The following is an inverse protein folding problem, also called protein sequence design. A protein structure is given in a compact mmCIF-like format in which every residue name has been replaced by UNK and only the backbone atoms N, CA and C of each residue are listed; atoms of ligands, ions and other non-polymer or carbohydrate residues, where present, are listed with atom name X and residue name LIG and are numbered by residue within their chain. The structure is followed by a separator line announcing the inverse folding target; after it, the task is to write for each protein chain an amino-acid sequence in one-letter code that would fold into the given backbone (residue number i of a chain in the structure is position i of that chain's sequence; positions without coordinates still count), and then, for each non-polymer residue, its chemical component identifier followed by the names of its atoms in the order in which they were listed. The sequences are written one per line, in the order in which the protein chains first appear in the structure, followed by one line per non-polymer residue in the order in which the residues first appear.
data_IF_426977771651
#
_entry.id   IF_426977771651
#
_cell.length_a   1.000
_cell.length_b   1.000
_cell.length_c   1.000
_cell.angle_alpha   90.00
_cell.angle_beta   90.00
_cell.angle_gamma   90.00
#
_symmetry.space_group_name_H-M   'P 1'
#
loop_
_entity.id
_entity.type
_entity.pdbx_description
1 polymer ?
#
# COMPACT_ATOMS: atom_id res chain seq x y z
N UNK A 1 -35.71 -2.59 -65.99
CA UNK A 1 -36.11 -2.52 -64.33
C UNK A 1 -34.50 -2.66 -64.22
N UNK A 2 -34.05 -1.64 -63.58
CA UNK A 2 -32.44 -1.02 -63.33
C UNK A 2 -32.22 -0.91 -61.99
N UNK A 3 -30.96 -1.62 -61.39
CA UNK A 3 -30.10 -1.48 -60.75
C UNK A 3 -29.61 -0.06 -59.98
N UNK A 4 -29.22 0.30 -59.11
CA UNK A 4 -28.10 0.02 -58.10
C UNK A 4 -28.36 0.62 -56.73
N UNK A 5 -27.15 0.03 -55.65
CA UNK A 5 -26.83 0.56 -54.59
C UNK A 5 -27.29 1.31 -53.18
N UNK A 6 -26.44 1.35 -52.07
CA UNK A 6 -26.16 2.12 -51.39
C UNK A 6 -26.71 2.77 -49.95
N UNK A 7 -25.55 1.96 -49.07
CA UNK A 7 -24.59 2.55 -48.00
C UNK A 7 -25.67 3.86 -47.20
N UNK A 8 -25.60 4.49 -46.17
CA UNK A 8 -25.59 5.23 -45.45
C UNK A 8 -26.53 6.46 -44.69
N UNK A 9 -25.66 6.42 -43.38
CA UNK A 9 -26.14 7.56 -42.41
C UNK A 9 -27.33 8.09 -42.40
N UNK A 10 -27.82 8.57 -41.17
CA UNK A 10 -28.05 9.63 -39.79
C UNK A 10 -27.48 9.79 -38.91
N UNK A 11 -26.65 10.73 -38.47
CA UNK A 11 -27.23 12.37 -38.25
C UNK A 11 -27.80 12.66 -37.24
N UNK A 12 -27.50 13.21 -36.11
CA UNK A 12 -27.61 14.88 -35.57
C UNK A 12 -28.84 15.30 -36.04
N UNK A 13 -29.42 16.04 -34.78
CA UNK A 13 -28.85 17.05 -34.33
C UNK A 13 -30.00 17.73 -33.63
N UNK A 14 -30.22 18.42 -32.58
CA UNK A 14 -30.66 19.86 -32.06
C UNK A 14 -30.20 20.10 -30.59
N UNK A 15 -29.91 21.23 -30.14
CA UNK A 15 -29.61 22.73 -31.16
C UNK A 15 -29.15 23.77 -30.02
N UNK A 16 -27.80 24.77 -30.47
CA UNK A 16 -28.24 26.36 -30.75
C UNK A 16 -27.43 27.49 -29.88
N UNK A 17 -27.18 27.60 -29.64
CA UNK A 17 -26.25 29.26 -30.07
C UNK A 17 -27.05 30.32 -29.29
N UNK A 18 -26.03 30.96 -28.79
CA UNK A 18 -25.33 32.30 -29.09
C UNK A 18 -24.14 32.84 -28.53
N UNK A 19 -22.96 32.92 -29.50
CA UNK A 19 -21.86 34.57 -29.05
C UNK A 19 -22.31 35.23 -29.68
N UNK A 20 -21.57 36.41 -29.61
CA UNK A 20 -20.95 36.91 -30.24
C UNK A 20 -19.71 37.75 -29.36
N UNK A 21 -18.21 36.89 -30.06
CA UNK A 21 -17.03 37.93 -30.30
C UNK A 21 -16.67 39.21 -29.96
N UNK A 22 -15.52 39.38 -29.94
CA UNK A 22 -14.44 38.82 -30.44
C UNK A 22 -13.07 39.66 -30.34
N UNK A 23 -11.75 38.99 -30.24
CA UNK A 23 -10.41 39.64 -30.22
C UNK A 23 -9.51 39.73 -29.02
N UNK A 24 -8.82 38.92 -28.84
CA UNK A 24 -7.66 38.68 -28.51
C UNK A 24 -6.29 39.83 -29.33
N UNK A 25 -5.22 40.44 -28.41
CA UNK A 25 -4.62 40.31 -27.56
C UNK A 25 -3.28 41.62 -27.89
N UNK A 26 -2.52 41.87 -26.46
CA UNK A 26 -1.28 42.09 -26.04
C UNK A 26 -0.73 43.03 -25.27
N UNK A 27 -0.20 43.17 -24.00
CA UNK A 27 1.19 43.61 -24.29
C UNK A 27 1.58 44.84 -23.06
N UNK A 28 1.67 44.91 -21.66
CA UNK A 28 2.21 45.51 -20.69
C UNK A 28 3.11 47.14 -20.88
N UNK A 29 3.26 48.07 -20.48
CA UNK A 29 3.54 48.17 -19.48
C UNK A 29 3.36 49.51 -18.05
N UNK A 30 3.67 49.38 -16.31
CA UNK A 30 4.05 50.54 -15.74
C UNK A 30 2.89 51.76 -15.54
N UNK A 31 2.59 51.66 -14.20
CA UNK A 31 2.97 52.47 -13.37
C UNK A 31 3.12 52.53 -11.82
N UNK A 32 3.91 52.60 -10.62
CA UNK A 32 3.79 53.26 -9.44
C UNK A 32 3.84 54.05 -9.31
N UNK A 33 3.52 54.84 -8.30
CA UNK A 33 4.72 55.77 -7.60
C UNK A 33 4.97 55.49 -5.84
N UNK A 34 5.88 55.50 -5.33
CA UNK A 34 6.63 54.96 -3.86
C UNK A 34 5.93 56.82 -2.95
N UNK A 35 5.92 55.97 -1.61
CA UNK A 35 6.82 56.78 -0.38
C UNK A 35 6.76 56.08 1.02
N UNK A 36 7.08 55.65 1.49
CA UNK A 36 8.56 55.68 1.90
C UNK A 36 8.53 56.73 3.09
N UNK A 37 9.27 56.00 4.17
CA UNK A 37 9.60 56.40 5.64
C UNK A 37 9.83 54.78 6.69
N UNK A 38 11.57 54.35 6.69
CA UNK A 38 12.66 54.83 7.59
C UNK A 38 12.01 55.39 9.31
N UNK A 39 12.95 54.41 9.87
CA UNK A 39 14.26 53.57 10.11
C UNK A 39 14.26 53.43 12.30
N UNK A 40 15.23 51.96 12.70
CA UNK A 40 15.98 52.38 12.93
C UNK A 40 16.83 51.08 13.30
N UNK A 41 18.26 50.94 13.30
CA UNK A 41 18.69 50.03 14.33
C UNK A 41 19.19 50.35 15.78
N UNK A 42 19.12 49.31 16.50
CA UNK A 42 20.54 49.86 17.71
C UNK A 42 21.38 48.11 17.87
N UNK A 43 22.51 48.97 17.81
CA UNK A 43 23.60 47.37 18.43
C UNK A 43 23.74 48.21 19.93
N UNK A 44 24.37 47.29 20.57
CA UNK A 44 24.84 46.87 21.90
C UNK A 44 25.17 46.00 22.03
N UNK A 45 26.74 45.67 21.94
CA UNK A 45 28.26 44.91 23.03
C UNK A 45 28.92 45.44 23.70
N UNK A 46 29.76 44.72 24.82
CA UNK A 46 29.31 43.74 25.23
C UNK A 46 29.95 43.73 26.86
N UNK A 47 29.50 43.35 28.07
CA UNK A 47 30.78 42.73 28.94
C UNK A 47 30.15 41.41 29.67
N UNK A 48 31.36 40.82 30.09
CA UNK A 48 31.52 39.41 30.67
C UNK A 48 31.43 39.01 31.75
N UNK A 49 30.64 37.71 32.31
CA UNK A 49 31.84 36.73 33.01
C UNK A 49 30.82 35.44 33.68
N UNK A 50 31.01 34.47 33.27
CA UNK A 50 31.40 33.34 34.37
C UNK A 50 29.77 32.67 34.77
N UNK A 51 29.57 31.33 35.63
CA UNK A 51 30.26 29.88 34.71
C UNK A 51 29.12 29.08 35.58
N UNK A 52 29.28 28.01 34.92
CA UNK A 52 28.00 26.83 35.38
C UNK A 52 27.62 25.53 34.59
N UNK A 53 29.13 24.84 33.55
CA UNK A 53 29.22 23.31 33.37
C UNK A 53 27.54 22.74 33.21
N UNK A 54 27.74 22.60 31.56
CA UNK A 54 27.43 20.87 31.57
C UNK A 54 28.17 20.10 31.39
N UNK A 55 28.37 18.81 32.00
CA UNK A 55 28.80 17.70 31.99
C UNK A 55 27.93 16.73 30.99
N UNK A 56 29.15 15.75 30.46
CA UNK A 56 28.71 15.04 29.69
C UNK A 56 28.35 14.61 28.55
N UNK A 57 29.10 15.13 27.58
CA UNK A 57 28.99 14.78 25.99
C UNK A 57 30.48 14.13 25.90
N UNK A 58 30.58 13.09 26.30
CA UNK A 58 31.85 12.10 25.67
C UNK A 58 31.95 10.23 26.04
N UNK A 59 31.89 10.48 24.50
CA UNK A 59 32.02 8.58 24.20
C UNK A 59 31.16 8.56 22.86
N UNK A 60 31.87 8.97 21.89
CA UNK A 60 31.80 7.86 20.26
C UNK A 60 32.87 8.76 19.52
N UNK A 61 33.62 8.51 19.96
CA UNK A 61 35.05 8.96 18.78
C UNK A 61 36.25 8.52 19.00
N UNK A 62 36.12 6.94 17.86
CA UNK A 62 37.26 6.23 18.36
C UNK A 62 36.94 5.00 17.33
N UNK A 63 36.58 4.70 16.06
CA UNK A 63 36.73 3.58 14.94
C UNK A 63 36.83 4.10 13.68
N UNK A 64 36.69 5.00 13.40
CA UNK A 64 37.23 5.28 11.62
C UNK A 64 38.52 6.01 11.13
N UNK A 65 40.00 5.38 10.74
CA UNK A 65 40.88 5.70 10.39
C UNK A 65 41.94 4.56 9.93
N UNK A 66 41.26 4.31 8.90
CA UNK A 66 42.40 3.31 7.87
C UNK A 66 40.91 3.03 6.70
N UNK A 67 40.81 3.32 5.34
CA UNK A 67 42.15 3.56 4.42
C UNK A 67 41.42 4.27 3.47
N UNK A 68 42.78 5.03 3.12
CA UNK A 68 42.56 6.17 1.65
C UNK A 68 42.50 4.84 0.55
N UNK A 69 41.79 5.02 -0.34
CA UNK A 69 42.16 5.60 -1.37
C UNK A 69 41.10 5.29 -2.90
N UNK A 70 41.07 6.54 -3.68
CA UNK A 70 39.96 6.25 -5.28
C UNK A 70 39.29 7.10 -5.25
N UNK A 71 39.91 8.34 -5.34
CA UNK A 71 39.07 9.55 -5.79
C UNK A 71 38.67 8.89 -7.58
N UNK A 72 37.30 9.74 -7.79
CA UNK A 72 37.20 10.53 -9.03
C UNK A 72 35.77 11.37 -8.64
N UNK A 73 35.62 12.44 -8.68
CA UNK A 73 34.85 13.75 -9.11
C UNK A 73 32.94 13.38 -8.78
N UNK A 74 33.43 14.68 -8.03
CA UNK A 74 32.29 15.54 -8.26
C UNK A 74 30.99 15.35 -9.58
N UNK A 75 29.74 15.77 -8.22
CA UNK A 75 28.73 17.06 -8.71
C UNK A 75 28.05 17.20 -7.85
N UNK A 76 27.56 18.00 -7.24
CA UNK A 76 26.80 18.61 -6.29
C UNK A 76 25.26 18.61 -6.96
N UNK A 77 24.08 18.76 -6.29
CA UNK A 77 22.60 19.19 -5.71
C UNK A 77 21.79 18.40 -5.10
N UNK A 78 21.10 19.82 -4.53
CA UNK A 78 20.35 19.42 -3.11
C UNK A 78 18.95 19.19 -3.79
N UNK A 79 17.94 18.25 -3.13
CA UNK A 79 16.68 18.15 -3.51
C UNK A 79 16.35 17.70 -1.92
N UNK A 80 15.37 18.51 -1.57
CA UNK A 80 14.20 18.06 -0.01
C UNK A 80 13.60 16.66 -0.29
N UNK A 81 12.79 16.18 0.51
CA UNK A 81 11.83 14.90 0.60
C UNK A 81 11.02 15.02 -0.08
N UNK A 82 10.71 15.49 -1.28
CA UNK A 82 9.48 14.58 -2.18
C UNK A 82 9.55 14.56 -3.10
N UNK A 83 8.42 13.06 -3.98
CA UNK A 83 8.88 12.63 -4.79
C UNK A 83 9.63 11.09 -4.64
N UNK A 84 9.20 10.18 -4.67
CA UNK A 84 9.60 8.75 -5.46
C UNK A 84 8.58 7.91 -5.28
N UNK A 85 7.42 8.30 -6.14
CA UNK A 85 6.18 7.93 -6.61
C UNK A 85 6.17 7.84 -8.34
N UNK A 86 7.27 7.70 -9.00
CA UNK A 86 6.44 7.78 -10.24
C UNK A 86 7.49 7.16 -11.11
N UNK A 87 7.32 6.29 -11.98
CA UNK A 87 8.10 5.21 -12.96
C UNK A 87 8.46 3.71 -12.06
N UNK A 88 7.76 2.74 -12.41
CA UNK A 88 7.90 1.20 -12.63
C UNK A 88 8.31 1.24 -13.83
N UNK A 89 8.94 0.57 -14.79
CA UNK A 89 9.47 0.21 -15.91
C UNK A 89 8.47 -0.46 -16.46
N UNK A 90 8.21 -0.57 -17.44
CA UNK A 90 6.96 -1.66 -17.97
C UNK A 90 7.63 -3.07 -18.15
N UNK A 91 6.80 -3.88 -17.91
CA UNK A 91 6.94 -5.48 -17.43
C UNK A 91 8.40 -5.87 -18.63
N UNK A 92 9.23 -5.88 -17.99
CA UNK A 92 10.56 -6.44 -18.87
C UNK A 92 9.70 -8.15 -18.75
N UNK A 93 9.42 -8.80 -19.53
CA UNK A 93 9.39 -10.44 -19.78
C UNK A 93 11.24 -10.48 -19.87
N UNK A 94 11.40 -10.96 -18.52
CA UNK A 94 12.79 -11.07 -18.25
C UNK A 94 12.59 -13.07 -18.55
N UNK A 95 12.62 -13.72 -19.68
CA UNK A 95 12.87 -15.24 -20.43
C UNK A 95 14.17 -15.33 -19.04
N UNK A 96 13.53 -15.92 -17.87
CA UNK A 96 14.16 -16.85 -16.54
C UNK A 96 13.32 -18.77 -17.07
N UNK A 97 14.26 -19.75 -16.90
CA UNK A 97 14.10 -21.04 -17.45
C UNK A 97 12.84 -21.50 -17.41
N UNK A 98 12.33 -21.31 -18.85
CA UNK A 98 10.92 -22.24 -18.92
C UNK A 98 9.93 -23.45 -19.03
N UNK A 99 11.26 -24.35 -18.32
CA UNK A 99 10.43 -25.99 -17.88
C UNK A 99 9.06 -26.02 -16.93
N UNK A 100 8.59 -25.39 -16.17
CA UNK A 100 7.61 -25.66 -15.55
C UNK A 100 6.54 -24.98 -16.15
N UNK A 101 6.54 -23.99 -17.19
CA UNK A 101 5.53 -23.15 -17.61
C UNK A 101 4.55 -24.05 -18.26
N UNK A 102 4.66 -25.28 -19.20
CA UNK A 102 4.09 -25.92 -19.76
C UNK A 102 2.98 -27.05 -18.84
N UNK A 103 3.65 -27.26 -17.66
CA UNK A 103 2.46 -28.38 -16.77
C UNK A 103 1.40 -28.02 -16.26
N UNK A 104 0.08 -28.56 -16.90
CA UNK A 104 -1.16 -28.29 -16.46
C UNK A 104 -1.02 -27.96 -14.63
N UNK A 105 -1.70 -27.15 -14.07
CA UNK A 105 -1.82 -26.36 -13.02
C UNK A 105 -2.93 -27.47 -12.46
N UNK A 106 -2.47 -28.01 -11.65
CA UNK A 106 -3.97 -28.95 -10.80
C UNK A 106 -5.17 -28.03 -10.40
N UNK A 107 -6.52 -29.08 -10.36
CA UNK A 107 -7.84 -28.70 -10.37
C UNK A 107 -8.01 -28.13 -8.98
N UNK A 108 -7.04 -28.69 -7.94
CA UNK A 108 -6.94 -28.60 -6.57
C UNK A 108 -5.94 -28.27 -5.96
N UNK A 109 -5.10 -27.22 -5.66
CA UNK A 109 -4.37 -27.05 -4.51
C UNK A 109 -3.86 -28.64 -3.81
N UNK A 110 -2.96 -28.33 -3.22
CA UNK A 110 -2.41 -29.63 -2.57
C UNK A 110 -2.17 -29.46 -1.23
N UNK A 111 -2.68 -28.17 -0.49
CA UNK A 111 -2.53 -27.65 0.62
C UNK A 111 -2.86 -28.31 1.82
N UNK A 112 -2.24 -29.91 1.41
CA UNK A 112 -1.93 -30.36 3.04
C UNK A 112 -0.85 -29.92 3.79
N UNK A 113 -0.41 -31.19 4.93
CA UNK A 113 0.75 -30.91 5.68
C UNK A 113 2.04 -30.45 4.95
N UNK A 114 1.72 -29.38 4.33
CA UNK A 114 3.88 -28.56 4.35
C UNK A 114 4.26 -27.97 5.87
N UNK A 115 5.62 -28.72 5.48
CA UNK A 115 6.23 -28.20 7.22
C UNK A 115 6.90 -26.47 6.53
N UNK A 116 6.10 -25.81 7.29
CA UNK A 116 6.46 -24.47 6.59
C UNK A 116 7.52 -23.93 7.30
N UNK A 117 7.78 -24.29 8.77
CA UNK A 117 8.97 -23.95 9.68
C UNK A 117 10.26 -25.05 8.55
N UNK A 118 10.41 -26.00 8.16
CA UNK A 118 11.07 -26.43 6.79
C UNK A 118 11.23 -25.33 6.21
N UNK A 119 10.46 -25.16 5.35
CA UNK A 119 10.30 -24.48 4.45
C UNK A 119 11.48 -22.67 4.94
N UNK A 120 11.25 -22.31 6.24
CA UNK A 120 11.92 -21.25 6.66
C UNK A 120 13.35 -21.61 7.17
N UNK A 121 13.73 -23.00 7.58
CA UNK A 121 14.65 -23.23 8.00
C UNK A 121 15.85 -24.02 6.47
N UNK A 122 15.18 -24.00 5.82
CA UNK A 122 15.82 -24.02 4.05
C UNK A 122 15.42 -25.64 4.14
N UNK A 123 14.90 -26.72 5.00
CA UNK A 123 14.95 -27.78 5.13
C UNK A 123 14.18 -29.19 3.48
N UNK A 124 13.01 -28.01 3.52
CA UNK A 124 12.24 -27.96 2.71
C UNK A 124 12.14 -26.92 1.29
N UNK A 125 12.67 -27.55 0.06
CA UNK A 125 13.03 -26.40 -1.16
C UNK A 125 11.12 -25.89 -1.25
N UNK A 126 11.49 -24.46 -1.66
CA UNK A 126 10.79 -23.67 -2.26
C UNK A 126 9.65 -24.15 -3.57
N UNK A 127 10.45 -24.62 -4.34
CA UNK A 127 10.06 -25.79 -5.33
C UNK A 127 8.67 -26.34 -4.98
N UNK A 128 9.04 -27.24 -3.92
CA UNK A 128 7.91 -27.92 -3.88
C UNK A 128 6.93 -27.71 -2.87
N UNK A 129 6.68 -26.31 -2.11
CA UNK A 129 5.72 -25.87 -1.54
C UNK A 129 5.00 -24.93 -2.51
N UNK A 130 5.79 -24.44 -3.37
CA UNK A 130 5.06 -23.40 -4.64
C UNK A 130 4.32 -24.45 -5.38
N UNK A 131 4.49 -25.72 -5.99
CA UNK A 131 3.78 -26.84 -6.19
C UNK A 131 2.52 -27.37 -5.43
N UNK A 132 2.88 -27.48 -4.38
CA UNK A 132 2.02 -27.46 -3.74
C UNK A 132 0.96 -26.83 -3.20
N UNK A 133 1.32 -25.37 -3.65
CA UNK A 133 0.14 -24.09 -3.28
C UNK A 133 -0.31 -23.71 -5.00
N UNK A 134 0.27 -24.28 -6.07
CA UNK A 134 -0.26 -23.90 -7.41
C UNK A 134 -1.55 -24.73 -7.40
N UNK A 135 -2.92 -24.56 -7.85
CA UNK A 135 -3.88 -25.04 -8.42
C UNK A 135 -5.32 -24.32 -8.12
N UNK A 136 -6.29 -24.19 -8.57
CA UNK A 136 -7.28 -23.44 -8.62
C UNK A 136 -8.11 -23.29 -7.39
N UNK A 137 -8.04 -21.71 -7.48
CA UNK A 137 -8.38 -20.89 -6.42
C UNK A 137 -9.96 -20.18 -7.33
N UNK A 138 -11.18 -20.65 -6.97
CA UNK A 138 -12.34 -20.41 -7.03
C UNK A 138 -12.71 -21.09 -8.48
N UNK A 139 -12.47 -19.34 -9.47
CA UNK A 139 -12.65 -19.85 -11.28
C UNK A 139 -11.19 -20.48 -12.05
N UNK A 140 -10.70 -19.58 -11.00
CA UNK A 140 -9.09 -19.11 -11.72
C UNK A 140 -7.60 -20.45 -11.08
N UNK A 141 -6.71 -20.25 -11.72
CA UNK A 141 -5.37 -21.29 -11.40
C UNK A 141 -4.55 -20.16 -11.37
N UNK A 142 -3.89 -21.37 -10.33
CA UNK A 142 -2.75 -19.71 -9.71
C UNK A 142 -1.65 -20.71 -9.52
N UNK A 143 -0.56 -20.24 -10.15
CA UNK A 143 1.03 -21.06 -10.16
C UNK A 143 1.73 -20.41 -9.38
N UNK A 144 2.18 -20.98 -8.46
CA UNK A 144 3.49 -20.48 -7.10
C UNK A 144 4.64 -20.56 -7.82
N UNK A 145 5.26 -19.57 -7.87
CA UNK A 145 6.41 -19.77 -8.66
C UNK A 145 7.69 -19.53 -7.80
N UNK A 146 9.03 -20.00 -7.68
CA UNK A 146 10.13 -19.69 -6.91
C UNK A 146 10.97 -18.78 -7.48
N UNK A 147 10.50 -18.41 -8.38
CA UNK A 147 11.70 -16.79 -8.34
C UNK A 147 11.26 -15.91 -7.72
N UNK A 148 11.33 -15.63 -5.86
CA UNK A 148 11.80 -15.18 -5.50
C UNK A 148 13.55 -15.68 -5.26
N UNK A 149 13.95 -14.83 -5.85
CA UNK A 149 15.47 -14.46 -5.29
C UNK A 149 15.65 -14.60 -3.93
N UNK A 150 16.71 -15.33 -3.19
CA UNK A 150 16.67 -15.30 -2.12
C UNK A 150 16.28 -14.34 -1.02
N UNK A 151 15.19 -14.57 -0.44
CA UNK A 151 14.25 -13.58 0.35
C UNK A 151 15.49 -13.34 1.51
N UNK A 152 15.56 -12.49 2.58
CA UNK A 152 16.03 -12.16 3.84
C UNK A 152 16.39 -13.27 4.43
N UNK A 153 17.31 -14.20 5.13
CA UNK A 153 17.15 -14.82 5.65
C UNK A 153 16.06 -15.03 6.42
N UNK A 154 15.26 -13.90 7.11
CA UNK A 154 14.42 -14.15 8.47
C UNK A 154 13.11 -14.28 7.53
N UNK A 155 13.39 -13.99 5.93
CA UNK A 155 11.42 -13.94 5.09
C UNK A 155 11.50 -14.81 4.14
N UNK A 156 11.11 -15.93 3.76
CA UNK A 156 11.17 -16.68 2.32
C UNK A 156 9.65 -16.16 1.78
N UNK A 157 9.89 -15.63 0.41
CA UNK A 157 8.50 -15.36 -0.63
C UNK A 157 8.18 -16.33 -1.51
N UNK A 158 7.16 -16.69 -1.65
CA UNK A 158 6.91 -17.70 -2.73
C UNK A 158 6.09 -16.61 -3.47
N UNK A 159 6.36 -16.00 -4.78
CA UNK A 159 5.26 -15.36 -5.98
C UNK A 159 4.55 -16.00 -6.21
N UNK A 160 3.39 -16.13 -6.98
CA UNK A 160 2.49 -16.57 -7.85
C UNK A 160 1.59 -15.34 -8.73
N UNK A 161 1.49 -15.84 -9.68
CA UNK A 161 0.05 -15.86 -11.22
C UNK A 161 -0.84 -15.94 -10.83
N UNK A 162 -1.70 -15.93 -11.13
CA UNK A 162 -3.56 -16.43 -11.69
C UNK A 162 -3.79 -16.31 -13.08
N UNK A 163 -4.60 -17.15 -13.41
CA UNK A 163 -4.65 -17.24 -15.38
C UNK A 163 -6.34 -17.74 -15.25
N UNK A 164 -6.77 -17.31 -16.00
CA UNK A 164 -8.00 -17.59 -16.89
C UNK A 164 -7.98 -19.90 -17.23
N UNK A 165 -6.93 -19.74 -17.69
CA UNK A 165 -6.59 -21.09 -18.19
C UNK A 165 -6.11 -21.75 -17.32
N UNK A 166 -6.68 -23.52 -17.84
CA UNK A 166 -5.45 -23.68 -16.51
C UNK A 166 -3.87 -24.65 -16.94
N UNK A 167 -3.49 -24.68 -18.04
CA UNK A 167 -2.03 -24.61 -18.54
C UNK A 167 -1.28 -23.36 -18.45
N UNK A 168 -2.19 -22.15 -17.60
CA UNK A 168 -1.16 -20.64 -17.70
C UNK A 168 -0.90 -19.92 -18.83
N UNK A 169 -1.13 -20.48 -20.16
CA UNK A 169 -1.20 -20.02 -21.13
C UNK A 169 -2.32 -18.66 -21.44
N UNK A 170 -3.32 -18.84 -20.71
CA UNK A 170 -4.50 -17.89 -20.78
C UNK A 170 -3.84 -16.75 -19.85
N UNK A 171 -5.21 -15.41 -19.72
CA UNK A 171 -4.64 -13.76 -19.79
C UNK A 171 -4.44 -14.00 -18.36
N UNK A 172 -2.93 -13.90 -17.80
CA UNK A 172 -2.79 -13.52 -16.10
C UNK A 172 -3.98 -12.46 -15.60
N UNK A 173 -4.76 -12.90 -14.48
CA UNK A 173 -5.52 -12.23 -13.80
C UNK A 173 -5.20 -11.44 -12.53
N UNK A 174 -4.06 -11.67 -12.34
CA UNK A 174 -3.78 -11.79 -10.60
C UNK A 174 -2.41 -12.14 -10.35
N UNK A 175 -1.58 -11.28 -9.48
CA UNK A 175 -0.24 -11.38 -9.14
C UNK A 175 0.15 -11.51 -7.94
N UNK A 176 0.67 -11.95 -6.81
CA UNK A 176 1.09 -11.87 -5.49
C UNK A 176 2.24 -12.53 -5.16
N UNK A 177 2.59 -11.70 -3.77
CA UNK A 177 3.40 -12.72 -3.29
C UNK A 177 3.35 -13.19 -1.68
N UNK A 178 3.60 -14.40 -1.27
CA UNK A 178 3.25 -14.83 0.20
C UNK A 178 4.63 -15.17 0.70
N UNK A 179 5.29 -14.00 1.83
CA UNK A 179 6.22 -14.63 2.62
C UNK A 179 6.04 -15.18 3.99
N UNK A 180 6.85 -16.37 4.39
CA UNK A 180 6.61 -17.12 5.52
C UNK A 180 8.36 -16.24 6.22
N UNK A 181 7.73 -16.25 7.90
CA UNK A 181 8.94 -15.97 8.80
C UNK A 181 8.45 -16.60 9.79
N UNK A 182 9.48 -16.79 10.25
CA UNK A 182 9.94 -16.98 12.05
C UNK A 182 10.19 -15.71 12.95
N UNK A 183 8.98 -15.13 13.68
CA UNK A 183 9.63 -14.00 14.45
C UNK A 183 8.85 -14.50 16.19
N UNK A 184 10.30 -14.81 16.15
CA UNK A 184 10.34 -15.05 17.91
C UNK A 184 10.01 -16.69 18.34
N UNK A 185 9.67 -17.90 17.46
CA UNK A 185 9.16 -19.07 17.47
C UNK A 185 7.95 -19.02 17.03
N UNK A 186 7.10 -17.71 16.57
CA UNK A 186 5.76 -17.94 15.96
C UNK A 186 5.98 -17.97 14.04
N UNK A 187 5.46 -18.83 13.49
CA UNK A 187 5.41 -18.73 12.38
C UNK A 187 4.34 -17.71 12.09
N UNK A 188 4.50 -16.56 10.49
CA UNK A 188 4.08 -15.36 10.24
C UNK A 188 4.22 -15.77 8.99
N UNK A 189 2.88 -15.23 8.03
CA UNK A 189 2.42 -15.26 7.22
C UNK A 189 2.39 -13.33 6.75
N UNK A 190 3.62 -12.93 5.75
CA UNK A 190 3.27 -11.72 5.10
C UNK A 190 2.32 -12.24 3.81
N UNK A 191 1.05 -11.58 3.61
CA UNK A 191 -0.05 -11.57 2.56
C UNK A 191 -0.14 -10.01 2.08
N UNK A 192 1.05 -9.11 2.34
CA UNK A 192 0.79 -8.02 1.78
C UNK A 192 1.23 -7.42 0.34
N UNK A 193 1.04 -8.43 -0.77
CA UNK A 193 1.18 -8.45 -2.31
C UNK A 193 0.46 -9.42 -2.73
N UNK A 194 -1.24 -8.66 -3.26
CA UNK A 194 -2.28 -9.42 -4.37
C UNK A 194 -2.32 -7.89 -4.93
N UNK A 195 -2.24 -8.06 -6.24
CA UNK A 195 -2.94 -7.65 -7.29
C UNK A 195 -4.05 -8.15 -7.66
N UNK A 196 -4.71 -8.09 -8.19
CA UNK A 196 -6.25 -8.11 -9.38
C UNK A 196 -6.03 -7.04 -10.27
N UNK A 197 -6.14 -7.88 -11.60
CA UNK A 197 -5.77 -6.88 -12.78
C UNK A 197 -7.75 -6.09 -12.93
N UNK A 198 -7.29 -5.14 -13.41
CA UNK A 198 -9.29 -4.31 -13.37
C UNK A 198 -10.32 -4.98 -14.11
N UNK A 199 -9.97 -5.61 -15.19
CA UNK A 199 -11.20 -6.36 -15.64
C UNK A 199 -11.87 -7.68 -14.89
N UNK A 200 -10.57 -8.20 -14.00
CA UNK A 200 -10.52 -9.37 -13.29
C UNK A 200 -11.29 -8.96 -11.30
N UNK A 201 -11.43 -7.92 -11.39
CA UNK A 201 -12.33 -7.53 -9.81
C UNK A 201 -13.00 -7.90 -9.94
N UNK A 202 -13.33 -7.88 -8.51
CA UNK A 202 -15.00 -8.73 -8.01
C UNK A 202 -15.38 -9.74 -8.87
N UNK A 203 -14.83 -10.98 -9.51
CA UNK A 203 -15.02 -11.77 -9.64
C UNK A 203 -14.81 -13.24 -8.83
N UNK A 204 -14.43 -12.83 -7.54
CA UNK A 204 -14.31 -13.85 -6.17
C UNK A 204 -12.83 -14.76 -6.26
N UNK A 205 -11.31 -13.84 -7.50
CA UNK A 205 -10.76 -14.32 -7.26
C UNK A 205 -9.63 -14.13 -5.38
N UNK A 206 -9.65 -13.37 -5.01
CA UNK A 206 -9.17 -13.04 -3.89
C UNK A 206 -9.41 -13.16 -2.68
N UNK A 207 -11.03 -13.58 -2.64
CA UNK A 207 -11.78 -14.13 -1.30
C UNK A 207 -11.34 -15.78 -1.62
N UNK A 208 -11.28 -16.29 -2.68
CA UNK A 208 -11.32 -17.99 -2.94
C UNK A 208 -9.54 -18.66 -2.38
N UNK A 209 -8.48 -17.53 -2.74
CA UNK A 209 -7.21 -17.55 -2.29
C UNK A 209 -7.67 -17.16 -0.98
N UNK A 210 -7.92 -16.04 -0.36
CA UNK A 210 -7.90 -15.91 1.12
C UNK A 210 -8.12 -17.12 1.74
N UNK A 211 -9.82 -17.52 1.26
CA UNK A 211 -10.27 -18.84 2.22
C UNK A 211 -9.65 -20.13 2.15
N UNK A 212 -9.00 -20.37 0.92
CA UNK A 212 -8.12 -21.99 0.98
C UNK A 212 -6.83 -21.93 1.53
N UNK A 213 -5.96 -20.50 1.09
CA UNK A 213 -5.14 -19.80 2.14
C UNK A 213 -4.81 -20.05 3.75
N UNK A 214 -5.74 -19.36 4.07
CA UNK A 214 -6.31 -19.48 5.79
C UNK A 214 -6.71 -20.76 6.74
N UNK A 215 -7.18 -21.78 5.49
CA UNK A 215 -7.26 -23.02 5.96
C UNK A 215 -6.29 -23.88 5.88
N UNK A 216 -5.13 -23.29 5.05
CA UNK A 216 -3.69 -23.86 4.30
C UNK A 216 -2.75 -23.65 5.77
N UNK A 217 -2.96 -21.97 6.40
CA UNK A 217 -2.17 -21.73 7.10
C UNK A 217 -2.33 -22.30 8.72
N UNK A 218 -3.73 -22.44 9.02
CA UNK A 218 -3.93 -23.43 10.14
C UNK A 218 -3.61 -24.57 10.53
N UNK A 219 -4.06 -24.98 9.33
CA UNK A 219 -3.48 -26.81 9.26
C UNK A 219 -2.12 -26.77 9.24
N UNK A 220 -0.84 -25.57 8.96
CA UNK A 220 0.39 -25.66 9.27
C UNK A 220 0.51 -25.13 10.15
N UNK A 221 0.08 -24.69 10.80
CA UNK A 221 0.49 -24.13 12.30
C UNK A 221 1.30 -22.11 12.34
N UNK A 222 0.46 -21.81 11.48
CA UNK A 222 0.52 -20.41 11.26
C UNK A 222 -0.10 -19.28 12.45
N UNK A 223 0.72 -18.79 13.19
CA UNK A 223 0.08 -18.37 14.55
C UNK A 223 -0.87 -16.94 14.25
N UNK A 224 -0.05 -16.33 12.80
CA UNK A 224 -0.57 -15.11 12.59
C UNK A 224 -0.46 -14.74 10.88
N UNK A 225 -1.49 -13.67 10.28
CA UNK A 225 -0.93 -13.09 9.11
C UNK A 225 -0.77 -11.64 9.20
N UNK A 226 0.32 -11.06 8.37
CA UNK A 226 0.96 -9.79 8.48
C UNK A 226 0.43 -9.11 7.01
N UNK A 227 -0.07 -8.12 6.96
CA UNK A 227 -0.83 -7.50 5.82
C UNK A 227 -0.35 -6.04 5.96
N UNK A 228 -0.12 -5.63 4.77
CA UNK A 228 0.02 -4.05 4.60
C UNK A 228 -1.13 -3.85 3.37
N UNK A 229 -2.14 -3.38 4.29
CA UNK A 229 -3.19 -2.75 3.52
C UNK A 229 -3.01 -1.34 2.68
N UNK A 230 -3.31 -1.81 1.49
CA UNK A 230 -3.11 -0.38 0.92
C UNK A 230 -3.44 -0.38 -0.97
N UNK A 231 -3.77 0.28 -1.54
CA UNK A 231 -3.81 0.55 -3.26
C UNK A 231 -5.45 0.69 -2.84
N UNK A 232 -6.26 0.70 -4.44
CA UNK A 232 -7.49 0.69 -3.94
C UNK A 232 -8.23 0.21 -3.13
N UNK A 233 -8.40 -1.15 -2.56
CA UNK A 233 -9.59 -2.00 -2.39
C UNK A 233 -8.84 -2.13 -1.39
N UNK A 234 -7.48 -2.56 -0.67
CA UNK A 234 -7.03 -3.55 0.12
C UNK A 234 -7.54 -3.19 1.44
N UNK A 235 -7.51 -2.03 2.07
CA UNK A 235 -8.09 -1.01 3.11
C UNK A 235 -9.24 -1.68 3.43
N UNK A 236 -9.91 -1.70 2.64
CA UNK A 236 -11.50 -1.83 3.00
C UNK A 236 -11.73 -3.82 2.76
N UNK A 237 -11.18 -4.51 2.29
CA UNK A 237 -11.16 -5.69 1.39
C UNK A 237 -10.33 -6.44 3.31
N UNK A 238 -9.28 -5.80 3.39
CA UNK A 238 -8.76 -6.34 4.91
C UNK A 238 -9.64 -6.48 6.22
N UNK A 239 -10.33 -5.44 6.23
CA UNK A 239 -10.67 -4.83 7.58
C UNK A 239 -12.41 -5.61 7.60
N UNK A 240 -12.70 -5.85 6.25
CA UNK A 240 -13.86 -6.68 6.35
C UNK A 240 -13.56 -8.10 6.63
N UNK A 241 -12.37 -8.80 6.25
CA UNK A 241 -11.70 -10.02 6.56
C UNK A 241 -11.39 -10.15 7.92
N UNK A 242 -11.44 -9.49 8.55
CA UNK A 242 -11.19 -9.88 10.23
C UNK A 242 -9.72 -9.65 10.77
N UNK A 243 -8.85 -8.86 9.90
CA UNK A 243 -7.64 -8.47 10.35
C UNK A 243 -7.70 -7.13 11.38
N UNK A 244 -7.65 -6.87 12.19
CA UNK A 244 -6.58 -6.26 13.29
C UNK A 244 -5.93 -5.44 13.13
N UNK A 245 -5.65 -3.99 13.64
CA UNK A 245 -4.31 -3.16 13.30
C UNK A 245 -3.46 -4.04 14.39
N UNK A 246 -1.99 -3.70 13.78
CA UNK A 246 -0.88 -3.98 14.09
C UNK A 246 -0.27 -3.43 14.97
N UNK A 247 -0.48 -4.14 16.37
CA UNK A 247 0.07 -3.18 17.58
C UNK A 247 1.59 -2.46 17.84
N UNK A 248 2.36 -2.97 16.95
CA UNK A 248 3.85 -2.73 17.03
C UNK A 248 3.51 -1.43 16.87
N UNK A 249 4.63 -0.66 17.96
CA UNK A 249 4.52 1.08 17.60
C UNK A 249 5.04 1.26 16.45
N UNK A 250 5.48 0.77 15.61
CA UNK A 250 6.25 1.18 14.33
C UNK A 250 5.31 1.43 13.13
N UNK A 251 4.14 0.19 13.82
CA UNK A 251 3.41 -0.04 12.75
C UNK A 251 1.99 0.31 13.07
N UNK A 252 1.28 0.46 13.84
CA UNK A 252 0.77 1.37 14.71
C UNK A 252 0.59 2.71 14.24
N UNK A 253 2.04 3.91 14.72
CA UNK A 253 2.23 5.07 14.05
C UNK A 253 1.75 5.21 12.58
N UNK A 254 2.41 4.25 11.85
CA UNK A 254 2.19 4.22 9.75
C UNK A 254 0.80 4.21 9.86
N UNK A 255 0.02 3.35 10.51
CA UNK A 255 -1.26 3.14 10.21
C UNK A 255 -2.19 3.87 10.26
N UNK A 256 -1.94 4.62 11.53
CA UNK A 256 -2.54 6.12 11.98
C UNK A 256 -2.32 7.05 11.00
N UNK A 257 -0.76 7.55 10.46
CA UNK A 257 -0.79 8.05 9.83
C UNK A 257 -1.14 8.21 8.08
N UNK A 258 -1.26 7.07 7.61
CA UNK A 258 -1.67 6.65 6.62
C UNK A 258 -3.68 6.69 6.52
N UNK A 259 -4.14 6.40 7.55
CA UNK A 259 -5.79 6.56 7.62
C UNK A 259 -5.99 7.86 7.86
N UNK A 260 -5.91 9.18 8.88
CA UNK A 260 -5.88 10.12 9.18
C UNK A 260 -6.39 11.16 7.68
N UNK A 261 -5.24 11.38 7.00
CA UNK A 261 -4.99 12.12 6.23
C UNK A 261 -6.09 11.81 4.39
N UNK A 262 -6.71 10.32 4.89
CA UNK A 262 -7.95 9.51 3.91
C UNK A 262 -8.85 9.85 4.51
N UNK A 263 -9.58 9.76 6.02
CA UNK A 263 -10.07 10.42 6.55
C UNK A 263 -10.86 11.84 6.56
N UNK A 264 -9.62 12.44 6.59
CA UNK A 264 -9.69 14.08 6.60
C UNK A 264 -10.13 14.32 4.76
N UNK A 265 -9.49 13.66 3.61
CA UNK A 265 -9.86 13.76 2.28
C UNK A 265 -11.14 13.29 1.84
N UNK A 266 -11.83 12.37 2.84
CA UNK A 266 -13.33 11.95 2.79
C UNK A 266 -14.18 13.14 2.95
N UNK A 267 -13.62 13.63 4.42
CA UNK A 267 -14.81 14.33 5.17
C UNK A 267 -14.81 16.00 4.08
N UNK A 268 -13.80 16.39 3.85
CA UNK A 268 -13.45 17.37 3.13
C UNK A 268 -13.46 17.05 1.83
N UNK A 269 -14.34 16.49 1.12
CA UNK A 269 -14.48 16.13 -0.50
C UNK A 269 -15.28 17.37 -1.37
N UNK A 270 -14.87 18.27 -2.13
CA UNK A 270 -15.52 19.26 -3.12
C UNK A 270 -16.60 18.07 -4.14
N UNK A 271 -15.89 16.56 -4.44
CA UNK A 271 -16.42 16.38 -5.68
C UNK A 271 -17.19 15.08 -5.50
N UNK A 272 -17.12 14.16 -3.84
CA UNK A 272 -18.30 13.94 -3.35
C UNK A 272 -18.38 13.93 -2.13
N UNK A 273 -18.91 15.26 -1.48
CA UNK A 273 -19.55 15.77 -0.14
C UNK A 273 -20.46 15.50 0.76
N UNK A 274 -19.45 15.06 1.87
CA UNK A 274 -20.56 14.47 2.82
C UNK A 274 -21.63 15.34 3.69
N UNK A 275 -22.44 14.81 4.77
CA UNK A 275 -23.33 15.96 5.45
C UNK A 275 -22.54 15.91 6.66
N UNK A 276 -23.49 17.21 7.55
CA UNK A 276 -22.27 17.44 8.64
C UNK A 276 -22.80 16.21 9.72
N UNK A 277 -23.60 15.30 9.34
CA UNK A 277 -23.92 14.51 10.11
C UNK A 277 -22.65 13.14 9.88
N UNK A 278 -22.14 13.00 9.00
CA UNK A 278 -21.07 12.48 8.01
C UNK A 278 -19.74 12.79 8.39
N UNK A 279 -19.38 14.25 8.26
CA UNK A 279 -18.44 14.95 8.88
C UNK A 279 -17.89 14.42 10.69
N UNK A 280 -19.11 14.70 11.24
CA UNK A 280 -18.93 14.33 12.82
C UNK A 280 -18.69 13.17 12.88
N UNK A 281 -19.69 12.03 12.50
CA UNK A 281 -19.10 10.39 12.42
C UNK A 281 -17.56 10.34 12.35
N UNK A 282 -16.76 11.30 11.01
CA UNK A 282 -15.57 10.71 10.57
C UNK A 282 -14.62 12.06 11.68
N UNK A 283 -15.33 12.61 12.84
CA UNK A 283 -14.39 13.66 13.67
C UNK A 283 -14.36 12.23 14.98
N UNK A 284 -15.58 11.88 15.45
CA UNK A 284 -15.65 10.70 16.53
C UNK A 284 -15.15 9.56 16.01
N UNK A 285 -14.73 9.68 15.06
CA UNK A 285 -14.13 8.04 14.80
C UNK A 285 -12.57 8.40 15.23
N UNK A 286 -11.99 9.42 14.21
CA UNK A 286 -10.38 9.70 13.63
C UNK A 286 -10.16 10.27 15.53
N UNK A 287 -11.00 10.93 16.25
CA UNK A 287 -10.23 11.17 17.71
C UNK A 287 -10.34 9.73 18.21
N UNK A 288 -10.84 8.84 18.46
CA UNK A 288 -10.52 7.61 18.75
C UNK A 288 -9.58 7.09 18.27
N UNK A 289 -8.81 7.61 17.00
CA UNK A 289 -7.48 6.77 16.56
C UNK A 289 -6.24 7.46 17.38
N UNK A 290 -6.31 8.82 18.59
CA UNK A 290 -5.23 9.03 18.70
C UNK A 290 -4.48 8.42 19.02
N UNK A 291 -2.59 8.63 18.97
CA UNK A 291 -2.17 8.09 19.92
C UNK A 291 -1.85 8.12 21.14
N UNK A 292 -1.93 6.88 21.75
CA UNK A 292 -1.42 7.22 23.47
C UNK A 292 -0.13 6.43 23.67
N UNK A 293 0.77 7.06 24.28
CA UNK A 293 2.01 6.47 24.04
C UNK A 293 2.22 5.26 25.83
N UNK A 294 3.17 4.35 25.87
CA UNK A 294 3.85 3.35 27.12
C UNK A 294 4.87 4.63 27.75
N UNK A 295 5.48 4.30 28.76
CA UNK A 295 6.27 4.83 29.84
C UNK A 295 7.67 4.81 29.07
N UNK A 296 7.64 4.40 27.58
CA UNK A 296 8.88 4.63 27.13
C UNK A 296 9.01 5.66 25.82
N UNK A 297 7.46 6.13 25.72
CA UNK A 297 7.10 6.95 24.92
C UNK A 297 6.88 6.54 23.11
N UNK A 298 6.43 5.06 23.25
CA UNK A 298 6.46 4.39 22.65
C UNK A 298 4.78 4.37 22.28
N UNK A 299 3.91 4.39 20.69
CA UNK A 299 2.55 4.50 20.60
C UNK A 299 1.81 3.08 21.07
N UNK A 300 1.02 2.77 22.03
CA UNK A 300 0.34 1.67 21.80
C UNK A 300 -1.27 1.76 21.34
N UNK A 301 -1.77 0.44 21.24
CA UNK A 301 -3.27 0.21 21.19
C UNK A 301 -3.93 0.98 22.29
N UNK A 302 -4.84 1.62 22.80
CA UNK A 302 -5.35 1.93 23.46
C UNK A 302 -7.33 1.15 23.61
N UNK A 303 -7.63 1.13 24.59
CA UNK A 303 -8.97 -0.09 24.63
C UNK A 303 -10.18 0.26 23.94
N UNK A 304 -10.19 2.20 23.41
CA UNK A 304 -11.39 2.50 22.76
C UNK A 304 -11.14 2.87 21.63
N UNK A 305 -9.63 2.62 21.01
CA UNK A 305 -9.24 2.89 19.55
C UNK A 305 -10.05 1.62 18.61
N UNK A 306 -10.33 2.55 17.52
CA UNK A 306 -11.62 1.98 16.92
C UNK A 306 -10.91 0.43 16.12
N UNK A 307 -11.46 -0.24 15.91
CA UNK A 307 -10.82 -1.58 14.70
C UNK A 307 -11.32 -1.39 13.43
N UNK A 308 -10.35 -1.54 12.38
CA UNK A 308 -10.24 -1.34 11.04
C UNK A 308 -11.91 -2.01 10.61
N UNK A 309 -12.65 -2.75 10.64
CA UNK A 309 -13.70 -3.18 10.63
C UNK A 309 -14.78 -2.09 11.43
N UNK A 310 -14.79 -1.46 12.72
CA UNK A 310 -15.38 -0.42 12.77
C UNK A 310 -15.60 0.55 11.98
N UNK A 311 -14.30 1.19 11.56
CA UNK A 311 -14.17 2.46 10.66
C UNK A 311 -15.01 1.81 9.26
N UNK A 312 -14.53 0.76 8.66
CA UNK A 312 -15.67 0.09 7.80
C UNK A 312 -16.55 0.07 7.67
N UNK A 313 -17.21 0.10 8.62
CA UNK A 313 -18.65 0.07 8.73
C UNK A 313 -19.42 1.29 9.43
N UNK A 314 -18.69 2.32 9.52
CA UNK A 314 -19.04 4.12 9.73
C UNK A 314 -19.95 3.93 8.73
N UNK A 315 -20.99 4.49 9.13
CA UNK A 315 -22.37 4.61 8.19
C UNK A 315 -22.87 6.01 8.76
N UNK A 316 -23.98 6.84 7.86
CA UNK A 316 -24.86 7.77 8.45
C UNK A 316 -25.72 7.02 7.18
N UNK A 317 -27.66 8.00 7.64
CA UNK A 317 -28.51 7.61 6.98
C UNK A 317 -28.24 7.95 5.53
N UNK A 318 -27.52 9.51 5.38
CA UNK A 318 -27.17 10.26 3.97
C UNK A 318 -25.95 9.32 3.37
N UNK A 319 -25.12 8.28 4.09
CA UNK A 319 -23.45 8.42 3.39
C UNK A 319 -23.75 6.57 3.87
N UNK A 320 -24.15 5.50 3.59
CA UNK A 320 -24.28 4.18 4.09
C UNK A 320 -22.81 3.55 3.80
N UNK A 321 -22.16 4.29 2.73
CA UNK A 321 -20.77 3.88 2.66
C UNK A 321 -19.67 4.56 2.82
N UNK A 322 -20.28 5.55 4.15
CA UNK A 322 -19.01 6.75 4.42
C UNK A 322 -17.50 5.74 5.06
N UNK A 323 -17.53 4.42 5.68
CA UNK A 323 -16.21 3.82 5.95
C UNK A 323 -15.91 3.38 4.55
N UNK A 324 -16.55 2.62 3.93
CA UNK A 324 -15.77 2.03 2.67
C UNK A 324 -15.17 3.18 2.24
N UNK A 325 -15.35 4.45 1.89
CA UNK A 325 -14.79 5.24 1.08
C UNK A 325 -13.34 5.67 2.28
N UNK A 326 -13.35 5.47 3.49
CA UNK A 326 -12.33 5.78 4.32
C UNK A 326 -11.44 4.96 4.27
N UNK A 327 -12.12 3.47 4.10
CA UNK A 327 -11.15 2.55 4.00
C UNK A 327 -10.33 2.23 2.80
N UNK A 328 -11.00 2.62 1.34
CA UNK A 328 -10.46 2.69 -0.11
C UNK A 328 -9.30 3.23 -0.19
N UNK A 329 -8.24 3.11 -1.02
CA UNK A 329 -7.13 3.97 -0.91
C UNK A 329 -6.12 4.35 0.40
N UNK A 330 -6.65 4.10 1.86
CA UNK A 330 -6.21 3.64 2.79
C UNK A 330 -5.09 3.14 2.69
N UNK A 331 -3.70 3.16 3.48
CA UNK A 331 -2.70 2.58 4.03
C UNK A 331 -2.62 1.95 5.33
N UNK A 332 -2.67 0.94 6.07
CA UNK A 332 -2.87 0.94 7.23
C UNK A 332 -1.89 -1.18 7.29
N UNK A 333 -1.15 -1.55 8.38
CA UNK A 333 -0.90 -2.58 8.84
C UNK A 333 -2.18 -3.19 9.84
N UNK A 334 -1.80 -4.40 9.09
CA UNK A 334 -2.77 -5.43 9.79
C UNK A 334 -1.86 -6.66 10.56
N UNK A 335 -3.06 -7.32 11.60
CA UNK A 335 -2.75 -8.76 12.16
C UNK A 335 -4.08 -9.53 11.79
N UNK A 336 -4.31 -10.63 11.43
CA UNK A 336 -5.28 -11.84 11.62
C UNK A 336 -4.25 -12.94 12.63
N UNK A 337 -4.91 -13.01 13.89
CA UNK A 337 -4.82 -14.19 14.73
C UNK A 337 -5.37 -15.44 14.18
N UNK A 338 -4.31 -16.37 14.23
CA UNK A 338 -5.02 -17.78 13.77
C UNK A 338 -4.54 -19.16 14.90
N UNK A 339 -3.94 -18.46 16.00
CA UNK A 339 -3.99 -18.79 17.16
C UNK A 339 -4.09 -17.91 18.23
#
# INVERSE_FOLDING_TARGET
MQTPEGEKKFGQKIGEIIRPDGMKPRDDPATKPDVAAKAKSTKVKPVAARNGSAHMADVATKAVAAQKAGRVKRAAQKAGPVAAVAAMPKAVNSGGDRTNDHQPIPDTPRLGKIDLAAVMRGDMPLDEAAEKMSGKYGPFWARFNTLGGPGTPMMRKVPFNAYTERDGSGVRTAFGSLGFMDVNGDLVVDASMLNVDEDYRRQGFGEALQAQMLEFFIANGVDRVEVMASMEDGGAHWAQNGVDFDGRPDRLGRSVAGLLPNMAAVRDSVTNPVSEEGRRAIYEIADRMRLVTDASGNPVLHADFPTPREIRRLATSAEPDLGDRIMRGSTWYGVLSLR
#
